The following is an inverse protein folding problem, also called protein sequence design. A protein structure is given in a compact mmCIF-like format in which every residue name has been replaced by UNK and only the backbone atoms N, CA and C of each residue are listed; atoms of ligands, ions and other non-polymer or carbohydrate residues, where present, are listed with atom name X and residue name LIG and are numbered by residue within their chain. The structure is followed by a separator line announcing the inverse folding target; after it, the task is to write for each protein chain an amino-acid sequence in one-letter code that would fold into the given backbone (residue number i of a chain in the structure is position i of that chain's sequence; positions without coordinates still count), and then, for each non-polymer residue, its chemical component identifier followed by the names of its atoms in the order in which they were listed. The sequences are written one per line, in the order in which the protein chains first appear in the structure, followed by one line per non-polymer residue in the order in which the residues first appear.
data_IF_202079481770
#
_entry.id   IF_202079481770
#
_cell.length_a   1.000
_cell.length_b   1.000
_cell.length_c   1.000
_cell.angle_alpha   90.00
_cell.angle_beta   90.00
_cell.angle_gamma   90.00
#
_symmetry.space_group_name_H-M   'P 1'
#
loop_
_entity.id
_entity.type
_entity.pdbx_description
1 polymer ?
#
# COMPACT_ATOMS: atom_id res chain seq x y z
N UNK A 1 14.27 -60.64 71.16
CA UNK A 1 14.74 -59.46 72.23
C UNK A 1 15.32 -58.20 71.68
N UNK A 2 14.94 -56.95 71.98
CA UNK A 2 13.45 -56.61 72.63
C UNK A 2 12.65 -55.48 71.05
N UNK A 3 11.20 -55.56 71.28
CA UNK A 3 10.57 -54.32 70.25
C UNK A 3 11.21 -53.32 70.37
N UNK A 4 10.99 -52.63 69.29
CA UNK A 4 10.93 -50.95 69.81
C UNK A 4 9.94 -50.02 68.99
N UNK A 5 8.88 -49.48 69.04
CA UNK A 5 7.94 -48.86 69.45
C UNK A 5 7.85 -47.75 67.89
N UNK A 6 6.71 -48.05 66.95
CA UNK A 6 6.42 -46.99 66.01
C UNK A 6 5.61 -45.73 66.08
N UNK A 7 6.67 -44.56 65.91
CA UNK A 7 5.88 -43.62 66.05
C UNK A 7 5.02 -42.66 65.02
N UNK A 8 3.53 -42.74 65.50
CA UNK A 8 2.48 -41.93 64.48
C UNK A 8 2.96 -40.51 64.23
N UNK A 9 3.53 -40.82 62.67
CA UNK A 9 3.50 -38.60 62.00
C UNK A 9 2.77 -38.76 61.70
N UNK A 10 2.14 -37.00 62.59
CA UNK A 10 1.03 -36.58 61.68
C UNK A 10 1.21 -35.58 60.37
N UNK A 11 0.44 -36.28 59.56
CA UNK A 11 0.26 -35.64 58.03
C UNK A 11 -0.35 -34.32 58.31
N UNK A 12 0.34 -32.81 57.83
CA UNK A 12 0.23 -31.70 57.58
C UNK A 12 -0.58 -31.83 56.24
N UNK A 13 -1.77 -31.44 56.39
CA UNK A 13 -2.95 -30.96 55.19
C UNK A 13 -2.52 -29.77 54.42
N UNK A 14 -1.53 -29.36 53.57
CA UNK A 14 -1.73 -28.05 53.14
C UNK A 14 -2.59 -28.13 52.28
N UNK A 15 -3.79 -27.26 52.22
CA UNK A 15 -4.61 -26.46 51.64
C UNK A 15 -4.22 -25.80 50.58
N UNK A 16 -3.76 -25.83 49.40
CA UNK A 16 -3.54 -25.21 48.04
C UNK A 16 -4.92 -24.00 47.82
N UNK A 17 -5.01 -22.63 48.19
CA UNK A 17 -6.21 -22.30 47.62
C UNK A 17 -5.60 -21.61 46.22
N UNK A 18 -6.27 -22.22 45.19
CA UNK A 18 -6.61 -21.79 44.23
C UNK A 18 -7.10 -20.90 44.03
N UNK A 19 -6.34 -19.81 44.01
CA UNK A 19 -7.13 -18.31 43.69
C UNK A 19 -7.46 -18.40 42.02
N UNK A 20 -8.52 -17.80 41.63
CA UNK A 20 -8.67 -17.65 40.29
C UNK A 20 -8.36 -17.10 39.37
N UNK A 21 -7.60 -17.26 38.50
CA UNK A 21 -7.25 -16.49 37.57
C UNK A 21 -7.99 -15.20 37.08
N UNK A 22 -7.63 -14.29 37.47
CA UNK A 22 -8.96 -12.89 36.85
C UNK A 22 -8.13 -12.97 35.75
N UNK A 23 -8.98 -13.50 34.56
CA UNK A 23 -8.98 -13.14 33.19
C UNK A 23 -8.62 -11.23 32.90
N UNK A 24 -7.55 -10.85 33.20
CA UNK A 24 -7.43 -9.30 32.88
C UNK A 24 -8.23 -9.08 31.48
N UNK A 25 -9.61 -8.47 31.80
CA UNK A 25 -10.45 -8.00 30.42
C UNK A 25 -9.70 -7.00 30.21
N UNK A 26 -9.37 -7.57 28.68
CA UNK A 26 -8.43 -6.65 27.34
C UNK A 26 -9.09 -5.44 27.32
N UNK A 27 -8.40 -4.12 27.77
CA UNK A 27 -8.56 -2.88 27.78
C UNK A 27 -9.29 -2.07 26.78
N UNK A 28 -10.77 -1.71 26.79
CA UNK A 28 -11.96 -1.18 26.16
C UNK A 28 -10.91 -0.18 25.09
N UNK A 29 -9.71 0.12 25.15
CA UNK A 29 -9.03 1.27 24.12
C UNK A 29 -10.09 1.19 22.82
N UNK A 30 -10.70 2.16 22.72
CA UNK A 30 -11.02 2.40 20.99
C UNK A 30 -10.35 2.23 20.07
N UNK A 31 -10.39 0.90 19.32
CA UNK A 31 -10.09 1.00 18.11
C UNK A 31 -9.55 2.03 17.01
N UNK A 32 -8.40 2.27 16.73
CA UNK A 32 -7.71 3.13 15.76
C UNK A 32 -8.79 2.77 14.77
N UNK A 33 -9.90 3.88 14.10
CA UNK A 33 -10.53 3.77 13.21
C UNK A 33 -9.71 3.56 11.92
N UNK A 34 -10.04 2.40 10.77
CA UNK A 34 -9.12 2.26 10.05
C UNK A 34 -9.07 2.89 9.21
N UNK A 35 -7.51 2.96 8.73
CA UNK A 35 -6.91 4.01 7.45
C UNK A 35 -7.56 3.85 6.29
N UNK A 36 -7.90 4.84 5.58
CA UNK A 36 -8.69 4.32 3.69
C UNK A 36 -7.61 4.49 3.62
N UNK A 37 -7.11 3.71 1.96
CA UNK A 37 -6.16 3.32 1.30
C UNK A 37 -7.63 3.95 0.04
N UNK A 38 -6.99 5.23 -0.93
CA UNK A 38 -7.44 5.55 -2.33
C UNK A 38 -6.91 5.37 -3.48
N UNK A 39 -6.83 4.57 -4.26
CA UNK A 39 -6.09 4.09 -5.31
C UNK A 39 -6.58 4.91 -6.39
N UNK A 40 -5.70 5.61 -6.96
CA UNK A 40 -5.68 6.79 -8.46
C UNK A 40 -5.33 5.46 -9.65
N UNK A 41 -5.92 5.58 -10.76
CA UNK A 41 -5.96 4.92 -11.82
C UNK A 41 -6.03 5.88 -13.36
N UNK A 42 -5.29 5.41 -14.36
CA UNK A 42 -5.69 6.42 -15.45
C UNK A 42 -5.75 4.76 -17.00
N UNK A 43 -5.81 3.66 -16.65
CA UNK A 43 -6.21 2.87 -17.29
C UNK A 43 -6.81 1.18 -16.89
N UNK A 44 -5.89 0.36 -17.01
CA UNK A 44 -6.34 -0.85 -16.91
C UNK A 44 -6.14 -1.31 -15.30
N UNK A 45 -5.50 -0.56 -14.59
CA UNK A 45 -5.27 -1.15 -13.17
C UNK A 45 -4.49 -2.04 -12.66
N UNK A 46 -3.59 -2.47 -13.61
CA UNK A 46 -2.77 -4.03 -12.86
C UNK A 46 -2.65 -3.99 -11.42
N UNK A 47 -1.68 -2.83 -10.97
CA UNK A 47 -1.10 -2.49 -9.93
C UNK A 47 -2.14 -2.37 -9.20
N UNK A 48 -3.09 -1.67 -9.52
CA UNK A 48 -4.18 -1.61 -8.23
C UNK A 48 -4.98 -3.20 -7.59
N UNK A 49 -5.15 -3.25 -8.92
CA UNK A 49 -5.45 -5.30 -8.76
C UNK A 49 -4.97 -6.08 -7.88
N UNK A 50 -3.22 -5.88 -7.91
CA UNK A 50 -2.57 -6.92 -7.10
C UNK A 50 -2.25 -5.98 -5.63
N UNK A 51 -2.58 -4.69 -5.55
CA UNK A 51 -3.08 -4.14 -4.25
C UNK A 51 -4.24 -4.60 -3.76
N UNK A 52 -5.35 -4.77 -4.36
CA UNK A 52 -6.37 -4.94 -4.01
C UNK A 52 -6.27 -6.54 -3.48
N UNK A 53 -6.41 -7.62 -4.36
CA UNK A 53 -6.11 -8.38 -3.98
C UNK A 53 -5.50 -8.91 -3.00
N UNK A 54 -3.74 -8.27 -2.38
CA UNK A 54 -3.12 -8.85 -1.11
C UNK A 54 -3.99 -8.28 0.19
N UNK A 55 -4.72 -7.15 0.03
CA UNK A 55 -5.08 -6.30 1.03
C UNK A 55 -6.48 -7.53 1.50
N UNK A 56 -6.88 -7.80 0.25
CA UNK A 56 -8.12 -9.22 0.88
C UNK A 56 -7.13 -10.08 1.16
N UNK A 57 -6.61 -11.21 0.58
CA UNK A 57 -5.44 -12.04 0.75
C UNK A 57 -4.69 -11.92 2.49
N UNK A 58 -4.44 -10.86 2.59
CA UNK A 58 -3.48 -10.66 3.97
C UNK A 58 -4.18 -9.84 5.17
N UNK A 59 -5.66 -9.72 4.61
CA UNK A 59 -6.65 -8.94 5.66
C UNK A 59 -6.15 -7.71 6.24
N UNK A 60 -5.98 -6.92 5.24
CA UNK A 60 -5.08 -5.82 5.77
C UNK A 60 -5.92 -5.10 7.30
N UNK A 61 -7.48 -4.45 6.85
CA UNK A 61 -7.99 -4.57 7.99
C UNK A 61 -7.96 -4.75 9.12
N UNK A 62 -7.91 -6.39 9.19
CA UNK A 62 -7.88 -6.88 10.86
C UNK A 62 -6.14 -6.77 11.34
N UNK A 63 -5.35 -6.90 10.28
CA UNK A 63 -4.58 -7.06 10.67
C UNK A 63 -2.79 -5.75 10.98
N UNK A 64 -3.60 -4.86 10.12
CA UNK A 64 -3.01 -3.36 9.84
C UNK A 64 -4.13 -2.23 9.79
N UNK A 65 -5.56 -2.10 10.92
CA UNK A 65 -6.06 -1.66 10.10
C UNK A 65 -6.04 -0.22 9.44
N UNK A 66 -6.41 -0.83 7.91
CA UNK A 66 -6.04 -0.28 6.82
C UNK A 66 -7.35 -1.09 5.46
N UNK A 67 -7.80 -0.25 4.98
CA UNK A 67 -8.33 -0.79 3.48
C UNK A 67 -8.90 0.05 2.60
N UNK A 68 -8.71 -0.71 1.52
CA UNK A 68 -9.56 0.19 -0.02
C UNK A 68 -10.87 0.53 0.45
N UNK A 69 -10.62 2.24 0.19
CA UNK A 69 -12.07 2.58 0.72
C UNK A 69 -12.50 3.34 -1.01
N UNK A 70 -11.64 3.36 -1.77
CA UNK A 70 -11.74 4.02 -3.23
C UNK A 70 -11.14 3.60 -4.41
N UNK A 71 -11.33 3.81 -5.64
CA UNK A 71 -10.31 3.39 -6.62
C UNK A 71 -11.19 4.66 -7.54
N UNK A 72 -10.20 5.76 -7.68
CA UNK A 72 -10.34 7.04 -8.60
C UNK A 72 -9.55 7.27 -10.22
N UNK A 73 -10.03 7.60 -11.11
CA UNK A 73 -9.68 7.89 -12.19
C UNK A 73 -9.94 9.17 -12.86
N UNK A 74 -8.91 9.51 -13.85
CA UNK A 74 -9.18 10.96 -14.37
C UNK A 74 -9.29 10.75 -15.90
N UNK A 75 -9.90 9.15 -16.19
CA UNK A 75 -10.69 9.18 -17.20
C UNK A 75 -11.54 7.97 -16.84
N UNK A 76 -13.10 8.53 -17.46
CA UNK A 76 -14.12 7.76 -17.68
C UNK A 76 -14.38 6.46 -18.24
N UNK A 77 -13.28 6.16 -19.45
CA UNK A 77 -13.09 4.74 -19.90
C UNK A 77 -11.80 4.06 -18.76
N UNK A 78 -11.36 4.08 -18.36
CA UNK A 78 -10.10 3.26 -17.73
C UNK A 78 -10.82 1.92 -17.20
N UNK A 79 -10.50 0.65 -17.76
CA UNK A 79 -10.89 -0.44 -17.45
C UNK A 79 -10.56 -0.73 -16.32
N UNK A 80 -9.87 -0.79 -15.23
CA UNK A 80 -9.70 -0.65 -13.74
C UNK A 80 -10.68 -0.36 -12.80
N UNK A 81 -11.52 0.82 -14.17
CA UNK A 81 -12.85 1.22 -13.15
C UNK A 81 -14.05 -0.26 -12.86
N UNK A 82 -14.46 -0.45 -14.37
CA UNK A 82 -15.05 -2.08 -13.86
C UNK A 82 -14.62 -3.06 -13.54
N UNK A 83 -13.31 -3.43 -13.47
CA UNK A 83 -12.72 -4.44 -12.32
C UNK A 83 -12.57 -4.11 -10.87
N UNK A 84 -12.67 -2.95 -10.57
CA UNK A 84 -12.93 -2.32 -9.05
C UNK A 84 -14.37 -2.26 -8.52
N UNK A 85 -15.52 -1.71 -9.91
CA UNK A 85 -16.68 -2.07 -9.25
C UNK A 85 -17.55 -3.37 -9.20
N UNK A 86 -16.58 -4.25 -9.82
CA UNK A 86 -16.84 -5.76 -9.94
C UNK A 86 -16.56 -6.15 -8.45
N UNK A 87 -15.57 -5.64 -8.07
CA UNK A 87 -14.72 -6.16 -6.81
C UNK A 87 -16.00 -5.60 -5.02
N UNK A 88 -16.31 -4.95 -5.93
CA UNK A 88 -17.59 -4.34 -4.67
C UNK A 88 -16.56 -2.91 -4.12
N UNK A 89 -15.95 -2.47 -4.64
CA UNK A 89 -14.77 -1.01 -4.29
C UNK A 89 -15.94 0.09 -4.61
N UNK A 90 -16.00 0.83 -4.30
CA UNK A 90 -16.20 2.13 -4.55
C UNK A 90 -15.38 2.90 -5.68
N UNK A 91 -16.03 3.07 -6.64
CA UNK A 91 -15.09 3.94 -7.79
C UNK A 91 -15.94 5.38 -7.88
N UNK A 92 -14.83 6.00 -8.46
CA UNK A 92 -15.13 7.55 -8.57
C UNK A 92 -14.49 8.00 -9.95
N UNK A 93 -15.11 8.99 -11.22
CA UNK A 93 -14.50 9.55 -12.34
C UNK A 93 -14.20 11.51 -12.00
N UNK A 94 -12.74 11.39 -12.05
CA UNK A 94 -12.42 12.84 -12.27
C UNK A 94 -12.03 13.23 -13.67
N UNK A 95 -12.65 13.44 -14.36
CA UNK A 95 -12.14 13.75 -15.96
C UNK A 95 -11.58 15.19 -15.89
N UNK A 96 -10.06 15.00 -16.30
CA UNK A 96 -9.47 15.46 -16.23
C UNK A 96 -9.12 16.76 -17.01
N UNK A 97 -10.46 16.51 -18.63
CA UNK A 97 -10.61 17.02 -19.69
C UNK A 97 -11.65 18.21 -19.19
N UNK A 98 -12.37 18.02 -18.35
CA UNK A 98 -13.25 18.81 -17.69
C UNK A 98 -12.97 20.30 -17.03
N UNK A 99 -11.73 20.27 -16.73
CA UNK A 99 -11.02 21.08 -16.03
C UNK A 99 -10.50 22.05 -16.86
N UNK A 100 -10.46 23.45 -16.29
CA UNK A 100 -9.70 24.46 -17.30
C UNK A 100 -7.70 24.29 -17.13
N UNK A 101 -7.54 24.33 -15.83
CA UNK A 101 -6.40 23.61 -15.81
C UNK A 101 -6.01 22.66 -14.79
N UNK A 102 -4.54 22.23 -14.66
CA UNK A 102 -4.53 21.44 -13.42
C UNK A 102 -4.76 21.66 -11.93
N UNK A 103 -4.48 23.00 -11.39
CA UNK A 103 -5.17 23.48 -10.21
C UNK A 103 -6.90 23.13 -10.02
N UNK A 104 -7.65 23.18 -11.14
CA UNK A 104 -8.76 23.01 -10.63
C UNK A 104 -9.21 21.68 -11.22
N UNK A 105 -8.18 20.75 -11.74
CA UNK A 105 -8.41 19.36 -11.61
C UNK A 105 -8.00 18.72 -10.41
N UNK A 106 -6.81 18.87 -10.04
CA UNK A 106 -6.16 18.64 -8.87
C UNK A 106 -7.16 19.21 -7.13
N UNK A 107 -7.57 19.84 -7.25
CA UNK A 107 -8.60 20.61 -6.20
C UNK A 107 -9.83 19.80 -6.64
N UNK A 108 -10.29 19.66 -7.55
CA UNK A 108 -11.65 18.63 -7.71
C UNK A 108 -11.16 16.74 -6.96
N UNK A 109 -9.89 16.77 -7.68
CA UNK A 109 -9.24 14.89 -7.16
C UNK A 109 -9.12 15.06 -5.64
N UNK A 110 -8.48 16.19 -4.94
CA UNK A 110 -8.60 16.21 -3.91
C UNK A 110 -9.69 15.73 -3.04
N UNK A 111 -10.82 16.76 -3.10
CA UNK A 111 -12.03 16.70 -2.74
C UNK A 111 -12.72 15.14 -2.74
N UNK A 112 -12.46 14.87 -4.28
CA UNK A 112 -12.82 13.43 -4.94
C UNK A 112 -12.47 12.35 -3.36
N UNK A 113 -11.26 12.38 -3.14
CA UNK A 113 -10.59 11.31 -2.34
C UNK A 113 -11.02 11.74 -0.92
N UNK A 114 -11.16 13.06 -0.28
CA UNK A 114 -11.95 13.70 1.09
C UNK A 114 -13.28 12.99 1.10
N UNK A 115 -13.92 12.54 0.44
CA UNK A 115 -15.57 11.48 0.48
C UNK A 115 -15.20 10.55 0.76
N UNK A 116 -14.31 9.84 0.96
CA UNK A 116 -13.29 8.67 1.41
C UNK A 116 -12.38 8.54 2.40
N UNK A 117 -12.32 10.07 2.95
CA UNK A 117 -11.14 10.05 3.84
C UNK A 117 -11.96 11.19 4.65
N UNK A 118 -13.04 11.04 5.92
CA UNK A 118 -13.63 11.69 6.48
C UNK A 118 -12.51 12.17 7.55
N UNK A 119 -11.50 11.72 7.82
CA UNK A 119 -10.29 12.11 9.06
C UNK A 119 -9.02 12.48 8.52
N UNK A 120 -8.92 12.66 7.24
CA UNK A 120 -7.75 13.50 6.48
C UNK A 120 -6.92 12.79 6.63
N UNK A 121 -6.70 11.09 6.81
CA UNK A 121 -5.53 10.07 7.06
C UNK A 121 -5.67 9.27 6.12
N UNK A 122 -6.01 9.16 4.97
CA UNK A 122 -5.96 8.22 3.52
C UNK A 122 -4.63 8.61 3.15
N UNK A 123 -3.78 7.07 2.79
CA UNK A 123 -3.02 6.97 1.70
C UNK A 123 -3.38 6.66 0.44
N UNK A 124 -3.30 7.80 0.01
CA UNK A 124 -3.18 7.84 -1.75
C UNK A 124 -2.12 7.17 -2.48
N UNK A 125 -2.47 6.15 -3.15
CA UNK A 125 -2.11 5.55 -4.20
C UNK A 125 -1.86 5.54 -5.59
N UNK A 126 -1.29 5.79 -5.82
CA UNK A 126 -0.52 6.37 -7.41
C UNK A 126 -0.05 4.83 -8.41
N UNK A 127 -1.50 4.54 -8.74
CA UNK A 127 -1.35 2.89 -9.30
C UNK A 127 -1.81 2.77 -11.33
N UNK A 128 -0.49 3.77 -11.81
CA UNK A 128 -0.53 4.10 -13.12
C UNK A 128 -1.03 5.35 -13.57
N UNK A 129 -1.05 6.37 -12.48
CA UNK A 129 -1.67 7.70 -12.91
C UNK A 129 -1.03 8.58 -13.40
N UNK A 130 -1.36 8.65 -14.79
CA UNK A 130 -0.83 9.70 -16.19
C UNK A 130 -0.89 11.18 -15.84
N UNK A 131 -0.80 11.31 -14.77
CA UNK A 131 -1.04 12.79 -14.45
C UNK A 131 0.05 13.73 -13.60
N UNK A 132 0.45 14.58 -13.77
CA UNK A 132 1.64 15.02 -12.94
C UNK A 132 0.56 16.23 -11.96
N UNK A 133 0.91 15.96 -10.97
CA UNK A 133 -0.29 16.51 -9.81
C UNK A 133 0.82 17.59 -9.26
N UNK A 134 -0.01 19.10 -9.27
CA UNK A 134 0.03 20.34 -8.87
C UNK A 134 1.02 19.81 -7.39
N UNK A 135 2.42 21.29 -7.31
CA UNK A 135 2.76 20.95 -5.63
C UNK A 135 1.87 21.18 -4.64
N UNK A 136 1.21 21.70 -4.76
CA UNK A 136 -0.54 22.08 -3.81
C UNK A 136 -0.72 20.79 -3.61
N UNK A 137 -1.44 19.98 -4.22
CA UNK A 137 -1.83 18.74 -4.20
C UNK A 137 -0.69 17.79 -3.11
N UNK A 138 0.09 17.93 -3.83
CA UNK A 138 1.73 16.90 -3.51
C UNK A 138 1.78 17.23 -1.71
N UNK A 139 1.87 18.67 -1.41
CA UNK A 139 2.12 19.26 -0.17
C UNK A 139 1.09 18.31 0.66
N UNK A 140 -0.52 18.92 0.28
CA UNK A 140 -1.79 17.91 0.81
C UNK A 140 -1.84 16.37 1.13
N UNK A 141 -0.91 15.93 0.87
CA UNK A 141 -0.46 14.24 1.09
C UNK A 141 0.85 14.09 1.02
N UNK A 142 1.81 15.25 1.89
CA UNK A 142 2.83 14.90 1.45
C UNK A 142 3.25 14.06 2.91
N UNK A 143 4.13 12.82 2.74
CA UNK A 143 4.04 11.77 3.61
C UNK A 143 3.10 10.47 3.25
N UNK A 144 2.03 10.81 2.70
CA UNK A 144 0.91 9.67 2.55
C UNK A 144 0.37 9.89 1.07
N UNK A 145 1.23 9.79 0.41
CA UNK A 145 1.14 10.18 -1.35
C UNK A 145 2.33 9.37 -1.94
N UNK A 146 2.36 7.68 -2.43
CA UNK A 146 3.12 6.83 -2.98
C UNK A 146 2.47 6.42 -4.63
N UNK A 147 4.45 6.56 -4.94
CA UNK A 147 4.06 6.08 -6.96
C UNK A 147 4.78 5.22 -6.70
N UNK A 148 4.51 3.93 -7.92
CA UNK A 148 5.81 3.04 -8.57
C UNK A 148 5.77 3.70 -9.83
N UNK A 149 7.30 3.43 -10.05
CA UNK A 149 7.91 3.96 -11.08
C UNK A 149 8.64 2.81 -11.72
N UNK A 150 8.30 2.80 -13.33
CA UNK A 150 9.42 1.41 -14.11
C UNK A 150 10.44 1.57 -14.43
N UNK A 151 11.05 1.98 -13.23
CA UNK A 151 12.86 1.87 -13.49
C UNK A 151 13.44 2.32 -11.77
N UNK A 152 14.53 1.73 -11.88
CA UNK A 152 15.36 1.91 -10.93
C UNK A 152 15.56 3.25 -10.29
N UNK A 153 15.23 4.38 -9.84
CA UNK A 153 15.14 5.59 -9.50
C UNK A 153 16.62 5.60 -8.44
N UNK A 154 17.76 6.50 -8.95
CA UNK A 154 17.65 7.53 -9.47
C UNK A 154 18.03 7.65 -11.25
N UNK A 155 17.79 6.68 -11.78
CA UNK A 155 18.37 6.54 -13.02
C UNK A 155 16.57 6.38 -13.55
N UNK A 156 16.41 7.29 -14.81
CA UNK A 156 15.67 6.89 -15.85
C UNK A 156 14.32 7.43 -14.81
N UNK A 157 14.52 8.72 -14.60
CA UNK A 157 12.96 9.26 -13.89
C UNK A 157 12.35 9.92 -15.41
N UNK A 158 11.06 9.69 -15.38
CA UNK A 158 9.85 10.42 -16.28
C UNK A 158 9.28 9.47 -17.13
N UNK A 159 9.35 8.97 -18.39
CA UNK A 159 8.67 8.95 -19.20
C UNK A 159 9.40 7.75 -20.29
N UNK A 160 9.12 6.79 -20.72
CA UNK A 160 9.51 5.76 -21.50
C UNK A 160 10.94 5.14 -21.04
N UNK A 161 10.88 4.57 -19.70
CA UNK A 161 12.07 4.06 -19.17
C UNK A 161 12.71 3.08 -19.78
N UNK A 162 12.15 1.67 -20.05
CA UNK A 162 12.25 0.58 -20.66
C UNK A 162 13.46 0.86 -21.76
N UNK A 163 12.71 1.53 -22.64
CA UNK A 163 13.48 2.03 -24.14
C UNK A 163 14.84 2.94 -23.99
N UNK A 164 14.42 3.57 -22.64
CA UNK A 164 15.70 4.47 -22.66
C UNK A 164 17.13 3.68 -21.84
N UNK A 165 16.72 2.49 -20.97
CA UNK A 165 17.43 1.52 -20.28
C UNK A 165 18.33 0.14 -21.40
N UNK A 166 17.31 0.06 -22.52
CA UNK A 166 17.36 -0.84 -23.41
C UNK A 166 18.59 -0.18 -24.02
N UNK A 167 18.45 1.13 -24.63
CA UNK A 167 19.06 1.98 -25.35
C UNK A 167 20.75 2.81 -24.60
N UNK A 168 20.42 2.85 -23.40
CA UNK A 168 21.61 2.97 -22.50
C UNK A 168 22.75 1.73 -22.45
N UNK A 169 21.97 0.31 -23.20
CA UNK A 169 22.87 -0.61 -23.00
C UNK A 169 23.18 -0.94 -21.52
N UNK A 170 22.17 -1.15 -20.61
CA UNK A 170 21.73 -1.81 -19.61
C UNK A 170 21.65 -3.24 -19.46
N UNK A 171 22.17 -3.73 -18.35
CA UNK A 171 22.11 -5.16 -17.92
C UNK A 171 21.41 -5.39 -17.33
N UNK A 172 20.15 -4.25 -16.43
CA UNK A 172 19.13 -3.97 -15.41
C UNK A 172 18.56 -3.00 -15.94
N UNK A 173 16.90 -3.19 -15.11
CA UNK A 173 15.94 -2.76 -15.12
C UNK A 173 15.36 -3.15 -13.98
N UNK A 174 13.93 -2.30 -13.61
CA UNK A 174 13.58 -2.66 -12.87
C UNK A 174 12.45 -1.50 -12.22
N UNK A 175 11.71 -1.85 -11.13
CA UNK A 175 10.91 -0.80 -10.57
C UNK A 175 11.02 -0.35 -9.33
N UNK A 176 10.53 1.37 -8.97
CA UNK A 176 10.85 1.86 -7.71
C UNK A 176 9.35 2.04 -7.18
N UNK A 177 9.05 1.53 -6.09
CA UNK A 177 8.18 2.42 -5.00
C UNK A 177 8.70 3.21 -4.17
N UNK A 178 8.12 4.79 -4.31
CA UNK A 178 8.73 5.79 -3.58
C UNK A 178 7.85 6.94 -3.01
N UNK A 179 7.98 7.56 -2.18
CA UNK A 179 7.20 8.74 -1.86
C UNK A 179 6.92 10.07 -3.10
N UNK A 180 5.83 10.46 -2.78
CA UNK A 180 5.73 11.57 -4.24
C UNK A 180 6.04 12.74 -3.06
N UNK A 181 7.17 13.85 -4.14
CA UNK A 181 7.33 14.81 -3.45
C UNK A 181 7.20 15.51 -4.82
N UNK A 182 7.17 16.91 -4.75
CA UNK A 182 7.06 18.22 -5.46
C UNK A 182 7.99 18.17 -6.58
N UNK A 183 9.12 17.36 -6.25
CA UNK A 183 10.26 16.89 -7.63
C UNK A 183 9.81 15.84 -7.94
N UNK A 184 10.04 15.78 -9.10
CA UNK A 184 9.09 14.58 -10.23
C UNK A 184 9.88 12.88 -10.09
N UNK A 185 9.40 12.10 -9.29
CA UNK A 185 10.81 10.90 -9.24
C UNK A 185 11.75 10.97 -8.31
N UNK A 186 11.56 11.71 -7.25
CA UNK A 186 12.95 12.06 -6.47
C UNK A 186 12.70 11.91 -5.04
N UNK A 187 11.47 11.48 -4.80
CA UNK A 187 10.61 10.93 -3.44
C UNK A 187 11.58 9.73 -2.41
N UNK A 188 11.81 10.02 -1.50
CA UNK A 188 11.99 8.65 -0.66
C UNK A 188 11.75 8.02 -1.32
N UNK A 189 13.02 6.54 -1.62
CA UNK A 189 12.61 5.30 -2.22
C UNK A 189 11.74 4.11 -0.89
N UNK A 190 11.06 3.57 -1.05
CA UNK A 190 10.47 2.49 0.08
C UNK A 190 10.99 0.78 -0.44
N UNK A 191 10.71 0.95 -1.60
CA UNK A 191 11.15 -0.77 -2.13
C UNK A 191 11.74 -0.46 -3.81
N UNK A 192 12.52 -1.72 -4.42
CA UNK A 192 12.77 -1.67 -5.56
C UNK A 192 13.09 -3.18 -5.68
N UNK A 193 12.84 -3.11 -7.03
CA UNK A 193 13.24 -4.91 -7.55
C UNK A 193 13.47 -4.33 -8.74
N UNK A 194 14.37 -5.66 -9.08
CA UNK A 194 15.78 -5.67 -10.39
C UNK A 194 15.51 -6.82 -11.08
N UNK A 195 15.20 -6.59 -12.57
CA UNK A 195 14.78 -7.91 -13.68
C UNK A 195 16.44 -7.67 -14.52
N UNK A 196 17.03 -8.33 -15.29
CA UNK A 196 17.50 -8.52 -16.05
C UNK A 196 16.84 -7.99 -17.57
N UNK A 197 17.52 -7.27 -18.07
CA UNK A 197 17.34 -7.12 -19.06
C UNK A 197 18.03 -8.23 -20.48
N UNK A 198 17.09 -8.93 -21.24
CA UNK A 198 17.83 -9.92 -21.90
C UNK A 198 17.94 -9.48 -23.25
N UNK A 199 19.09 -10.33 -24.07
CA UNK A 199 19.20 -10.37 -25.90
C UNK A 199 18.61 -9.93 -26.16
N UNK A 200 17.90 -9.38 -27.13
CA UNK A 200 16.55 -9.24 -28.10
C UNK A 200 15.11 -8.53 -27.53
N UNK A 201 15.59 -8.10 -26.22
CA UNK A 201 14.64 -7.40 -25.57
C UNK A 201 13.83 -6.77 -26.39
N UNK A 202 12.46 -6.15 -26.44
CA UNK A 202 11.87 -4.79 -26.61
C UNK A 202 11.62 -4.03 -25.63
N UNK A 203 11.30 -2.67 -25.14
CA UNK A 203 10.35 -2.07 -24.54
C UNK A 203 8.84 -2.83 -23.71
N UNK A 204 8.29 -3.70 -24.82
CA UNK A 204 7.22 -4.42 -24.15
C UNK A 204 7.35 -5.53 -23.48
N UNK A 205 8.66 -6.12 -24.07
CA UNK A 205 8.82 -7.30 -23.13
C UNK A 205 9.55 -7.23 -21.87
N UNK A 206 10.73 -6.18 -22.11
CA UNK A 206 11.07 -5.97 -20.55
C UNK A 206 10.26 -5.14 -19.29
N UNK A 207 8.75 -4.47 -20.29
CA UNK A 207 7.84 -3.70 -19.49
C UNK A 207 7.05 -4.75 -19.01
N UNK A 208 6.99 -6.21 -19.64
CA UNK A 208 6.06 -7.10 -19.18
C UNK A 208 6.67 -7.63 -17.85
N UNK A 209 7.68 -7.84 -17.84
CA UNK A 209 8.90 -8.68 -16.93
C UNK A 209 9.02 -7.88 -16.22
N UNK A 210 9.05 -6.28 -15.95
CA UNK A 210 9.45 -5.34 -14.82
C UNK A 210 7.98 -5.70 -13.93
N UNK A 211 6.60 -5.29 -15.01
CA UNK A 211 5.27 -5.68 -14.20
C UNK A 211 4.94 -6.31 -13.36
N UNK A 212 5.73 -7.83 -13.53
CA UNK A 212 5.70 -8.92 -12.68
C UNK A 212 6.12 -8.36 -11.35
N UNK A 213 7.32 -7.79 -11.39
CA UNK A 213 7.81 -7.12 -10.04
C UNK A 213 7.19 -5.86 -9.11
N UNK A 214 6.54 -5.10 -9.88
CA UNK A 214 5.69 -4.13 -9.59
C UNK A 214 4.51 -4.55 -8.75
N UNK A 215 3.84 -5.91 -8.96
CA UNK A 215 2.53 -6.49 -8.49
C UNK A 215 3.30 -7.15 -6.95
N UNK A 216 4.66 -7.19 -7.11
CA UNK A 216 4.70 -7.75 -5.61
C UNK A 216 5.28 -6.87 -4.96
N UNK A 217 5.93 -6.06 -5.36
CA UNK A 217 6.75 -4.80 -4.31
C UNK A 217 5.47 -3.62 -4.34
N UNK A 218 4.87 -2.92 -5.08
CA UNK A 218 3.90 -2.09 -4.78
C UNK A 218 2.82 -2.47 -2.85
N UNK A 219 2.39 -3.85 -3.17
CA UNK A 219 1.66 -3.98 -1.97
C UNK A 219 2.63 -4.37 -0.82
N UNK A 220 3.87 -4.96 -0.96
CA UNK A 220 4.67 -5.15 0.26
C UNK A 220 5.43 -3.67 1.11
N UNK A 221 5.55 -2.73 -0.41
CA UNK A 221 5.84 -1.82 0.37
C UNK A 221 4.59 -1.03 1.06
N UNK A 222 3.60 -0.91 0.23
CA UNK A 222 2.73 -0.13 1.21
C UNK A 222 1.99 -0.81 2.63
N UNK A 223 2.34 -2.44 2.50
CA UNK A 223 1.92 -2.70 3.68
C UNK A 223 3.26 -2.30 5.05
N UNK A 224 4.61 -2.40 4.44
CA UNK A 224 5.20 -1.69 5.46
C UNK A 224 5.29 -0.28 5.48
N UNK A 225 4.82 0.65 5.06
CA UNK A 225 4.24 2.06 5.09
C UNK A 225 3.39 2.12 6.46
N UNK A 226 2.62 0.95 5.73
CA UNK A 226 1.14 1.08 7.02
C UNK A 226 1.36 0.74 8.48
N UNK A 227 2.67 -0.49 8.68
CA UNK A 227 3.43 -0.70 9.69
C UNK A 227 3.75 0.30 10.61
N UNK A 228 4.85 1.09 9.60
CA UNK A 228 5.72 2.11 10.44
C UNK A 228 4.57 3.58 10.44
N UNK A 229 3.88 3.89 10.18
CA UNK A 229 2.73 4.63 10.75
C UNK A 229 1.51 4.42 11.48
N UNK A 230 1.49 3.29 12.34
CA UNK A 230 0.91 2.58 13.06
C UNK A 230 1.18 2.79 14.39
N UNK A 231 2.32 3.92 14.88
CA UNK A 231 3.49 4.23 15.53
C UNK A 231 3.24 5.71 15.60
#
# INVERSE_FOLDING_TARGET
MPTEAIAAGRAIGVRAQRQPLHCRAMSDAPRPTPRPLVILISGTGSNMQAIVRAAQAQRWRERLGAFVAAVISNRPDAQGLAWAAGEGLPTAVVDHKAYPSREAFDAALAEAIARFDPDGRALVVLAGFMRILTPGFVERFAGRLLNIHPSLLPAFPGLHTHRRAIEAGCRFAGATVHLVTAELDHGPILEQAVVPILPGDTPETLAARVLTQEHLIYPRAIERWLREMAH
#
